data_IF_453280145941
#
_entry.id   IF_453280145941
#
_cell.length_a   1.000
_cell.length_b   1.000
_cell.length_c   1.000
_cell.angle_alpha   90.00
_cell.angle_beta   90.00
_cell.angle_gamma   90.00
#
_symmetry.space_group_name_H-M   'P 1'
#
loop_
_entity.id
_entity.type
_entity.pdbx_description
1 polymer ?
#
# COMPACT_ATOMS: atom_id res chain seq x y z
N UNK A 1 24.92 -42.73 1.78
CA UNK A 1 23.96 -42.24 2.67
C UNK A 1 24.15 -40.83 2.01
N UNK A 2 23.38 -40.67 1.33
CA UNK A 2 23.46 -38.46 1.27
C UNK A 2 22.13 -38.67 2.51
N UNK A 3 23.01 -37.30 3.45
CA UNK A 3 22.42 -36.80 5.14
C UNK A 3 21.35 -35.10 3.95
N UNK A 4 20.25 -35.55 3.58
CA UNK A 4 19.49 -34.05 3.29
C UNK A 4 19.23 -33.53 4.61
N UNK A 5 19.87 -32.14 5.02
CA UNK A 5 19.62 -31.13 5.74
C UNK A 5 18.65 -30.49 6.19
N UNK A 6 17.09 -30.40 6.61
CA UNK A 6 16.41 -29.99 6.41
C UNK A 6 16.77 -28.31 7.12
N UNK A 7 16.88 -27.96 6.38
CA UNK A 7 16.89 -26.41 6.97
C UNK A 7 15.31 -25.93 7.67
N UNK A 8 14.85 -26.01 8.74
CA UNK A 8 14.04 -25.43 9.35
C UNK A 8 14.05 -24.13 9.59
N UNK A 9 13.19 -23.34 8.66
CA UNK A 9 13.11 -21.95 8.50
C UNK A 9 12.47 -21.76 9.92
N UNK A 10 12.99 -21.21 10.88
CA UNK A 10 12.22 -20.81 12.66
C UNK A 10 11.39 -19.74 11.84
N UNK A 11 9.89 -19.73 12.13
CA UNK A 11 8.87 -18.27 12.33
C UNK A 11 9.28 -18.13 13.58
N UNK A 12 9.88 -16.73 12.98
CA UNK A 12 9.81 -15.39 13.92
C UNK A 12 8.75 -15.24 14.72
N UNK A 13 8.66 -15.03 16.00
CA UNK A 13 7.86 -14.91 17.05
C UNK A 13 6.99 -13.40 16.23
N UNK A 14 5.28 -13.49 16.49
CA UNK A 14 4.69 -12.52 15.90
C UNK A 14 4.91 -11.19 16.36
N UNK A 15 5.15 -9.92 15.97
CA UNK A 15 5.21 -9.00 16.65
C UNK A 15 4.43 -8.65 17.31
N UNK A 16 4.33 -8.10 18.66
CA UNK A 16 3.71 -7.56 19.69
C UNK A 16 3.97 -6.15 19.83
N UNK A 17 2.81 -5.71 21.19
CA UNK A 17 3.61 -3.94 21.45
C UNK A 17 4.46 -4.44 22.70
N UNK A 18 4.66 -5.38 23.31
CA UNK A 18 5.49 -6.06 24.24
C UNK A 18 6.73 -6.30 23.59
N UNK A 19 6.82 -6.68 22.60
CA UNK A 19 8.14 -7.43 21.76
C UNK A 19 9.11 -6.16 21.09
N UNK A 20 7.93 -5.16 20.39
CA UNK A 20 8.16 -4.63 19.19
C UNK A 20 9.70 -3.41 19.18
N UNK A 21 9.86 -2.86 20.89
CA UNK A 21 11.07 -2.09 20.96
C UNK A 21 12.27 -2.86 21.39
N UNK A 22 12.35 -4.17 21.93
CA UNK A 22 13.06 -5.24 21.73
C UNK A 22 13.96 -5.52 20.24
N UNK A 23 12.90 -6.01 19.52
CA UNK A 23 13.20 -6.46 17.83
C UNK A 23 13.65 -4.70 17.32
N UNK A 24 12.77 -3.84 17.30
CA UNK A 24 13.40 -2.55 16.64
C UNK A 24 13.34 -1.33 17.49
N UNK A 25 14.43 -0.88 17.86
CA UNK A 25 14.83 -0.05 18.94
C UNK A 25 14.38 1.24 18.55
N UNK A 26 14.10 2.05 16.78
CA UNK A 26 13.72 2.12 16.31
C UNK A 26 12.48 3.15 15.98
N UNK A 27 11.50 2.39 16.72
CA UNK A 27 10.06 1.97 16.72
C UNK A 27 10.04 3.34 17.32
N UNK A 28 8.93 4.53 17.14
CA UNK A 28 8.31 5.31 18.40
C UNK A 28 7.05 4.75 18.68
N UNK A 29 6.63 4.24 19.77
CA UNK A 29 5.76 3.43 20.57
C UNK A 29 4.48 4.31 20.97
N UNK A 30 5.11 6.05 20.81
CA UNK A 30 4.71 7.27 21.11
C UNK A 30 3.79 7.84 19.82
N UNK A 31 3.00 7.33 19.39
CA UNK A 31 2.57 7.84 18.23
C UNK A 31 1.82 9.63 17.76
N UNK A 32 3.10 10.42 18.48
CA UNK A 32 3.12 12.03 18.47
C UNK A 32 4.49 11.71 17.93
N UNK A 33 6.14 12.12 18.07
CA UNK A 33 7.08 12.22 18.15
C UNK A 33 7.96 11.56 17.07
N UNK A 34 8.06 11.29 15.66
CA UNK A 34 8.95 10.68 15.27
C UNK A 34 10.16 11.50 15.45
N UNK A 35 11.50 11.60 15.42
CA UNK A 35 12.61 12.67 15.52
C UNK A 35 13.34 11.73 13.98
N UNK A 36 13.97 12.56 12.70
CA UNK A 36 14.86 12.17 11.79
C UNK A 36 16.07 11.29 12.22
N UNK A 37 16.74 10.89 11.80
CA UNK A 37 17.86 10.23 11.52
C UNK A 37 19.22 10.62 10.37
N UNK A 38 20.24 10.24 11.13
CA UNK A 38 21.24 10.83 10.04
C UNK A 38 21.47 10.44 8.93
N UNK A 39 22.27 10.91 7.91
CA UNK A 39 23.18 10.33 7.17
C UNK A 39 22.94 8.89 6.90
N UNK A 40 22.42 8.68 5.76
CA UNK A 40 21.76 7.47 5.68
C UNK A 40 22.35 6.87 4.16
N UNK A 41 23.15 5.97 4.36
CA UNK A 41 23.87 5.09 3.12
C UNK A 41 23.09 4.55 2.43
N UNK A 42 21.74 4.38 3.20
CA UNK A 42 20.98 3.04 2.39
C UNK A 42 20.41 3.96 1.33
N UNK A 43 20.60 5.02 0.90
CA UNK A 43 19.22 6.21 0.24
C UNK A 43 20.46 6.67 -1.09
N UNK A 44 21.92 6.19 -0.98
CA UNK A 44 22.74 7.04 -1.83
C UNK A 44 22.51 6.36 -3.39
N UNK A 45 22.49 7.27 -3.90
CA UNK A 45 21.74 6.95 -5.67
C UNK A 45 20.03 7.62 -5.93
N UNK A 46 19.33 7.34 -5.30
CA UNK A 46 18.24 7.69 -4.86
C UNK A 46 17.77 9.57 -5.37
N UNK A 47 16.46 9.43 -6.01
CA UNK A 47 16.14 10.60 -6.66
C UNK A 47 15.50 11.65 -4.73
N UNK A 48 16.27 12.72 -4.96
CA UNK A 48 16.09 13.58 -3.55
C UNK A 48 14.69 13.60 -3.05
N UNK A 49 13.76 13.67 -3.98
CA UNK A 49 12.06 13.96 -3.37
C UNK A 49 11.80 12.61 -3.19
N UNK A 50 12.18 11.50 -3.57
CA UNK A 50 12.06 9.87 -3.54
C UNK A 50 12.42 10.05 -1.68
N UNK A 51 13.83 9.83 -1.80
CA UNK A 51 14.50 10.12 -0.23
C UNK A 51 13.54 10.96 0.75
N UNK A 52 13.60 12.11 0.18
CA UNK A 52 12.77 12.74 1.74
C UNK A 52 11.07 12.23 1.93
N UNK A 53 10.85 11.76 0.96
CA UNK A 53 9.48 11.08 1.63
C UNK A 53 10.03 10.02 2.36
N UNK A 54 11.13 9.30 2.75
CA UNK A 54 11.15 8.05 3.20
C UNK A 54 11.24 8.20 4.33
N UNK A 55 11.18 9.70 4.64
CA UNK A 55 10.85 10.44 6.50
C UNK A 55 9.24 10.29 6.61
N UNK A 56 8.53 10.14 5.75
CA UNK A 56 7.29 10.01 6.04
C UNK A 56 7.21 8.86 7.27
N UNK A 57 5.77 9.30 8.17
CA UNK A 57 5.80 7.90 9.63
C UNK A 57 4.75 7.00 9.29
N UNK A 58 5.09 5.73 8.69
CA UNK A 58 4.16 5.02 8.88
C UNK A 58 3.82 4.26 10.03
N UNK A 59 2.67 4.03 9.90
CA UNK A 59 1.70 3.08 11.22
C UNK A 59 2.50 1.95 11.18
N UNK A 60 3.17 1.26 12.56
CA UNK A 60 3.46 0.10 12.87
C UNK A 60 2.46 -0.67 13.50
N UNK A 61 1.67 -2.00 13.08
CA UNK A 61 1.08 -2.52 13.27
C UNK A 61 1.41 -4.43 13.88
N UNK A 62 0.12 -4.59 14.67
CA UNK A 62 0.18 -6.05 14.76
C UNK A 62 -0.36 -7.17 13.53
N UNK A 63 -0.32 -8.21 13.73
CA UNK A 63 -1.16 -9.19 12.41
C UNK A 63 -2.55 -8.94 12.81
N UNK A 64 -3.30 -8.33 13.33
CA UNK A 64 -4.58 -7.91 13.81
C UNK A 64 -4.72 -6.75 13.38
N UNK A 65 -4.05 -5.56 12.52
CA UNK A 65 -4.25 -4.38 12.51
C UNK A 65 -4.52 -3.29 13.70
N UNK A 66 -4.23 -3.79 14.61
CA UNK A 66 -3.73 -3.05 16.06
C UNK A 66 -2.80 -2.07 15.92
N UNK A 67 -2.89 -0.57 15.61
CA UNK A 67 -1.19 0.44 15.95
C UNK A 67 -0.73 -0.13 17.06
N UNK A 68 0.64 -0.24 16.87
CA UNK A 68 1.36 -1.01 17.82
C UNK A 68 2.99 0.13 18.07
N UNK A 69 2.83 0.87 16.65
CA UNK A 69 3.81 1.65 17.39
C UNK A 69 4.07 2.87 15.79
N UNK A 70 4.77 3.51 15.20
CA UNK A 70 5.16 4.43 14.21
C UNK A 70 6.72 4.23 14.02
N UNK A 71 7.39 4.27 12.54
CA UNK A 71 8.26 3.88 12.05
C UNK A 71 8.50 4.31 10.71
N UNK A 72 9.55 5.32 10.32
CA UNK A 72 9.92 5.79 8.56
C UNK A 72 9.30 5.11 8.02
N UNK A 73 8.83 5.41 6.56
CA UNK A 73 8.85 4.92 5.71
C UNK A 73 10.15 4.12 5.08
N UNK A 74 11.33 4.63 5.22
CA UNK A 74 12.43 3.52 4.86
C UNK A 74 12.41 2.57 5.67
N UNK A 75 12.31 2.58 7.18
CA UNK A 75 12.37 1.52 8.18
C UNK A 75 11.44 0.24 7.75
N UNK A 76 10.60 0.92 7.74
CA UNK A 76 9.04 -0.25 7.44
C UNK A 76 9.13 -1.03 5.77
N UNK A 77 10.01 -0.82 4.84
CA UNK A 77 10.14 -0.94 3.45
C UNK A 77 12.04 -1.56 3.39
N UNK A 78 12.72 -2.15 4.39
CA UNK A 78 14.03 -2.76 4.12
C UNK A 78 13.53 -4.30 4.77
N UNK A 79 13.66 -5.11 3.73
CA UNK A 79 13.58 -6.52 3.61
C UNK A 79 14.31 -7.02 4.98
N UNK A 80 15.02 -6.38 5.51
CA UNK A 80 15.92 -6.92 6.50
C UNK A 80 15.00 -6.59 8.17
N UNK A 81 14.11 -5.82 7.88
CA UNK A 81 13.30 -5.53 9.26
C UNK A 81 11.47 -6.46 8.63
N UNK A 82 11.57 -6.34 7.38
CA UNK A 82 10.07 -7.28 7.38
C UNK A 82 10.57 -8.88 7.20
N UNK A 83 11.45 -9.55 7.09
CA UNK A 83 12.02 -10.50 7.50
C UNK A 83 12.26 -11.18 9.20
N UNK A 84 11.91 -9.89 9.79
CA UNK A 84 11.93 -9.83 10.87
C UNK A 84 10.62 -9.78 11.80
N UNK A 85 9.69 -9.68 11.12
CA UNK A 85 8.22 -9.49 10.84
C UNK A 85 7.30 -7.93 10.68
N UNK A 86 8.18 -6.70 10.73
CA UNK A 86 7.80 -5.24 10.63
C UNK A 86 6.56 -5.39 9.45
N UNK A 87 5.67 -4.55 10.10
CA UNK A 87 4.12 -4.61 9.28
C UNK A 87 3.67 -3.13 9.30
N UNK A 88 3.56 -2.68 8.74
CA UNK A 88 2.57 -1.62 8.46
C UNK A 88 1.11 -1.36 7.71
N UNK A 89 0.38 -0.54 8.30
CA UNK A 89 -0.99 0.18 7.32
C UNK A 89 -0.09 0.30 6.17
N UNK A 90 -1.50 -0.09 5.48
CA UNK A 90 -1.15 0.89 3.81
C UNK A 90 -2.64 0.96 3.19
N UNK A 91 -3.27 1.41 2.07
CA UNK A 91 -3.97 1.76 1.01
C UNK A 91 -3.92 1.56 -0.27
N UNK A 92 -4.61 0.70 -1.29
CA UNK A 92 -5.13 0.85 -2.15
C UNK A 92 -6.43 1.51 -2.75
N UNK A 93 -6.36 2.35 -4.01
CA UNK A 93 -7.17 2.73 -4.55
C UNK A 93 -7.15 2.54 -5.83
N UNK A 94 -8.61 2.22 -6.03
CA UNK A 94 -9.32 1.72 -7.49
C UNK A 94 -10.48 2.93 -7.57
N UNK A 95 -9.56 3.73 -8.89
CA UNK A 95 -10.80 4.72 -9.11
C UNK A 95 -11.12 4.30 -10.55
N UNK A 96 -12.68 4.55 -10.47
CA UNK A 96 -13.22 3.87 -11.81
C UNK A 96 -14.09 4.93 -12.13
N UNK A 97 -13.97 5.34 -13.61
CA UNK A 97 -14.30 6.49 -13.76
C UNK A 97 -16.35 6.24 -14.44
N UNK A 98 -17.01 6.90 -15.10
CA UNK A 98 -18.54 6.94 -15.08
C UNK A 98 -18.99 6.08 -16.00
N UNK A 99 -17.76 5.34 -17.51
CA UNK A 99 -17.80 4.46 -18.09
C UNK A 99 -17.35 2.96 -17.66
N UNK A 100 -17.24 2.95 -15.85
CA UNK A 100 -16.37 1.59 -15.75
C UNK A 100 -15.45 1.26 -16.19
N UNK A 101 -13.95 2.64 -16.04
CA UNK A 101 -12.96 1.99 -16.72
C UNK A 101 -12.28 2.16 -15.40
N UNK A 102 -11.38 1.57 -15.11
CA UNK A 102 -10.33 1.54 -13.94
C UNK A 102 -9.34 2.44 -14.40
N UNK A 103 -8.52 3.86 -13.79
CA UNK A 103 -7.48 4.17 -13.46
C UNK A 103 -6.41 3.40 -12.98
N UNK A 104 -5.59 2.80 -14.39
CA UNK A 104 -4.23 2.66 -14.04
C UNK A 104 -2.74 3.55 -13.45
N UNK A 105 -2.18 3.32 -12.21
CA UNK A 105 -0.89 4.63 -12.88
C UNK A 105 0.25 3.03 -13.17
N UNK A 106 1.41 3.56 -14.06
CA UNK A 106 2.68 3.20 -13.89
C UNK A 106 3.62 3.85 -13.54
N UNK A 107 3.85 3.43 -12.33
CA UNK A 107 5.27 3.94 -11.45
C UNK A 107 6.46 4.55 -11.68
N UNK A 108 6.86 5.88 -11.46
CA UNK A 108 8.00 6.51 -12.17
C UNK A 108 9.32 6.22 -12.11
N UNK A 109 10.47 5.71 -12.57
CA UNK A 109 11.83 5.12 -12.68
C UNK A 109 12.26 5.37 -11.34
N UNK A 110 11.92 6.36 -10.64
CA UNK A 110 12.69 7.46 -9.47
C UNK A 110 12.09 6.25 -7.78
N UNK A 111 10.91 5.77 -8.27
CA UNK A 111 10.53 4.86 -7.27
C UNK A 111 11.23 4.11 -6.73
N UNK A 112 11.74 4.36 -5.07
CA UNK A 112 12.18 3.10 -4.33
C UNK A 112 11.75 1.56 -4.79
N UNK A 113 10.65 1.66 -4.85
CA UNK A 113 10.04 0.05 -4.51
C UNK A 113 9.44 -0.22 -5.75
N UNK A 114 9.02 -1.35 -6.80
CA UNK A 114 8.79 -1.42 -8.07
C UNK A 114 8.85 -0.62 -8.68
N UNK A 115 9.85 0.51 -9.38
CA UNK A 115 10.05 0.91 -10.42
C UNK A 115 9.29 0.83 -11.54
N UNK A 116 9.08 1.33 -12.32
CA UNK A 116 8.54 0.70 -13.93
C UNK A 116 7.12 0.45 -13.92
N UNK A 117 6.87 -0.37 -12.81
CA UNK A 117 5.39 -1.44 -13.07
C UNK A 117 3.97 -0.49 -13.03
N UNK A 118 3.58 -1.21 -14.01
CA UNK A 118 1.96 -0.79 -13.50
C UNK A 118 1.32 -1.16 -12.78
N UNK A 119 0.27 -0.76 -11.77
CA UNK A 119 -0.58 -0.56 -10.82
C UNK A 119 -1.91 -0.08 -10.73
N UNK A 120 -2.43 -0.45 -9.74
CA UNK A 120 -3.89 0.14 -9.64
C UNK A 120 -3.42 1.74 -9.13
N UNK A 121 -5.08 2.76 -9.07
CA UNK A 121 -4.47 3.92 -8.96
C UNK A 121 -4.03 4.61 -8.47
N UNK A 122 -3.96 4.25 -7.10
CA UNK A 122 -3.17 4.90 -5.89
C UNK A 122 -2.76 4.07 -5.15
N UNK A 123 -1.22 3.84 -4.51
CA UNK A 123 -1.23 2.60 -2.98
C UNK A 123 -0.08 3.95 -2.23
N UNK A 124 -0.51 3.97 -0.98
CA UNK A 124 0.50 4.18 -0.38
C UNK A 124 0.06 4.43 1.15
N UNK A 125 -0.21 5.13 1.95
CA UNK A 125 -0.14 4.73 3.95
C UNK A 125 -0.94 5.84 4.07
N UNK A 126 -1.44 5.64 4.98
CA UNK A 126 -2.12 6.57 6.47
C UNK A 126 -0.64 6.80 6.78
N UNK A 127 -0.26 8.04 7.64
CA UNK A 127 0.70 8.50 8.39
C UNK A 127 0.12 8.30 9.98
N UNK A 128 1.46 8.45 10.76
CA UNK A 128 0.99 8.30 12.42
C UNK A 128 0.70 9.19 12.72
N UNK A 129 -0.41 10.29 12.31
CA UNK A 129 -0.47 11.72 12.95
C UNK A 129 -1.69 11.75 13.17
N UNK A 130 -2.27 12.47 14.01
CA UNK A 130 -3.63 12.59 14.27
C UNK A 130 -4.34 13.00 13.06
N UNK A 131 -5.57 12.17 13.13
CA UNK A 131 -6.88 12.26 11.79
C UNK A 131 -6.03 10.74 10.55
N UNK A 132 -5.23 10.66 10.80
CA UNK A 132 -5.08 8.86 9.53
C UNK A 132 -4.22 8.09 10.31
N UNK A 133 -4.36 8.28 11.54
CA UNK A 133 -3.74 6.49 12.18
C UNK A 133 -4.99 5.71 12.80
N UNK A 134 -5.73 6.15 13.62
CA UNK A 134 -7.20 5.01 13.13
C UNK A 134 -7.09 3.90 14.44
N UNK A 135 -7.61 3.81 15.83
CA UNK A 135 -7.01 2.60 16.18
C UNK A 135 -8.32 1.32 16.48
N UNK A 136 -9.14 1.73 15.82
CA UNK A 136 -10.59 0.84 15.42
C UNK A 136 -10.88 0.51 14.12
N UNK A 137 -11.52 -0.26 13.64
CA UNK A 137 -11.67 -0.65 12.26
C UNK A 137 -12.23 0.86 11.28
N UNK A 138 -13.39 1.31 12.18
CA UNK A 138 -13.97 2.96 11.98
C UNK A 138 -13.41 3.78 11.80
N UNK A 139 -12.52 3.84 12.70
CA UNK A 139 -11.21 5.14 13.04
C UNK A 139 -10.32 4.78 11.48
N UNK A 140 -9.83 3.69 11.90
CA UNK A 140 -8.88 3.14 10.45
C UNK A 140 -9.39 3.48 9.29
N UNK A 141 -10.41 2.77 8.91
CA UNK A 141 -10.76 3.22 7.89
C UNK A 141 -11.51 4.88 7.61
N UNK A 142 -11.63 5.61 8.53
CA UNK A 142 -11.66 7.30 7.96
C UNK A 142 -10.33 7.47 7.55
N UNK A 143 -9.17 7.03 8.66
CA UNK A 143 -7.97 7.74 8.34
C UNK A 143 -7.07 7.08 7.01
N UNK A 144 -7.71 6.42 6.48
CA UNK A 144 -6.52 5.86 5.28
C UNK A 144 -7.93 6.32 4.21
N UNK A 145 -9.08 6.21 4.31
CA UNK A 145 -9.59 7.58 3.69
C UNK A 145 -8.69 8.66 2.99
N UNK A 146 -8.74 9.50 3.96
CA UNK A 146 -7.88 11.00 4.30
C UNK A 146 -6.59 10.71 3.30
N UNK A 147 -5.93 10.03 3.68
CA UNK A 147 -4.55 9.25 3.41
C UNK A 147 -4.49 9.23 1.76
N UNK A 148 -5.57 8.39 1.42
CA UNK A 148 -6.06 8.25 -0.14
C UNK A 148 -6.50 9.51 -0.47
N UNK A 149 -7.57 10.62 0.06
CA UNK A 149 -7.94 11.95 -1.08
C UNK A 149 -6.59 12.30 -1.17
N UNK A 150 -5.36 12.79 0.07
CA UNK A 150 -4.21 13.40 0.08
C UNK A 150 -3.46 12.97 -1.08
N UNK A 151 -2.89 11.51 -1.18
CA UNK A 151 -2.09 10.58 -2.14
C UNK A 151 -2.59 10.84 -3.40
N UNK A 152 -4.13 10.66 -3.63
CA UNK A 152 -4.36 11.12 -4.84
C UNK A 152 -3.75 12.52 -5.62
N UNK A 153 -3.99 13.33 -5.05
CA UNK A 153 -3.67 14.71 -5.27
C UNK A 153 -2.04 15.10 -5.54
N UNK A 154 -1.54 14.44 -4.34
CA UNK A 154 0.10 14.12 -4.53
C UNK A 154 0.86 13.86 -5.55
N UNK A 155 -0.28 12.31 -6.07
CA UNK A 155 0.97 11.69 -7.05
C UNK A 155 -0.19 11.84 -8.35
N UNK A 156 -1.55 12.40 -8.57
CA UNK A 156 -1.65 12.16 -9.99
C UNK A 156 -2.70 13.65 -9.65
N UNK A 157 -2.40 14.29 -9.01
CA UNK A 157 -2.89 15.75 -8.66
C UNK A 157 -4.51 15.76 -9.05
N UNK A 158 -5.07 14.98 -8.40
CA UNK A 158 -6.79 14.57 -8.30
C UNK A 158 -7.14 15.49 -6.98
N UNK A 159 -7.82 16.56 -7.06
CA UNK A 159 -8.60 17.54 -6.30
C UNK A 159 -9.64 16.77 -5.08
N UNK A 160 -9.51 17.19 -3.52
CA UNK A 160 -10.16 16.33 -2.78
C UNK A 160 -11.82 16.59 -3.38
N UNK A 161 -12.12 18.16 -4.06
CA UNK A 161 -13.58 18.23 -4.33
C UNK A 161 -13.93 16.78 -5.69
N UNK A 162 -13.48 16.76 -5.94
CA UNK A 162 -13.46 15.33 -7.00
C UNK A 162 -13.74 14.39 -6.31
N UNK A 163 -13.10 13.94 -5.35
CA UNK A 163 -12.89 12.50 -4.54
C UNK A 163 -13.34 12.92 -3.11
N UNK A 164 -14.77 12.71 -2.98
CA UNK A 164 -15.13 13.79 -1.50
C UNK A 164 -15.13 12.15 -0.60
N UNK A 165 -14.86 11.99 0.70
CA UNK A 165 -14.54 10.97 1.44
C UNK A 165 -15.58 9.82 2.19
N UNK A 166 -16.98 10.35 1.67
CA UNK A 166 -18.02 9.84 1.72
C UNK A 166 -18.58 8.77 0.56
N UNK A 167 -17.52 9.22 -0.46
CA UNK A 167 -17.81 8.45 -1.55
C UNK A 167 -16.47 7.50 -2.02
N UNK A 168 -16.04 7.43 -1.18
CA UNK A 168 -15.02 5.94 -1.09
C UNK A 168 -15.74 4.73 -0.10
N UNK A 169 -15.74 3.82 -0.68
CA UNK A 169 -16.34 2.58 -0.29
C UNK A 169 -14.91 1.56 0.36
N UNK A 170 -14.85 1.35 1.45
CA UNK A 170 -14.03 0.40 1.75
C UNK A 170 -14.75 -0.66 1.96
N UNK A 171 -13.94 -2.08 1.09
CA UNK A 171 -13.94 -3.02 0.85
C UNK A 171 -13.64 -4.28 1.97
N UNK A 172 -12.53 -4.31 2.02
CA UNK A 172 -12.13 -5.58 2.84
C UNK A 172 -10.33 -4.69 3.11
N UNK A 173 -9.33 -5.99 4.00
CA UNK A 173 -8.54 -5.71 4.43
C UNK A 173 -7.74 -6.65 3.77
N UNK A 174 -6.42 -6.42 3.22
CA UNK A 174 -5.38 -7.73 2.85
C UNK A 174 -4.35 -7.50 3.00
N UNK A 175 -3.83 -8.96 3.82
CA UNK A 175 -2.33 -8.88 4.48
C UNK A 175 -1.20 -10.11 3.72
N UNK A 176 -0.45 -9.10 2.71
CA UNK A 176 0.72 -9.45 2.04
C UNK A 176 1.83 -9.15 2.74
N UNK A 177 2.80 -10.14 1.61
CA UNK A 177 4.15 -9.52 1.79
C UNK A 177 4.84 -9.66 0.46
N UNK A 178 5.42 -8.41 0.08
CA UNK A 178 6.21 -8.75 -1.32
C UNK A 178 7.92 -7.74 -1.52
N UNK A 179 8.79 -8.82 -2.05
CA UNK A 179 10.39 -8.47 -2.68
C UNK A 179 10.05 -7.37 -3.86
N UNK A 180 10.76 -6.00 -3.43
CA UNK A 180 11.03 -5.41 -4.64
C UNK A 180 12.82 -6.16 -5.24
N UNK A 181 13.12 -5.53 -4.79
CA UNK A 181 14.69 -5.97 -5.70
C UNK A 181 15.61 -6.55 -4.07
N UNK A 182 15.13 -7.28 -3.65
CA UNK A 182 16.41 -7.67 -2.20
C UNK A 182 16.81 -6.83 -0.91
N UNK A 183 16.93 -5.85 -1.02
CA UNK A 183 16.72 -4.54 -0.37
C UNK A 183 15.73 -4.07 0.07
N UNK A 184 14.65 -4.05 -0.89
CA UNK A 184 13.01 -3.22 -0.85
C UNK A 184 12.17 -4.24 -0.87
N UNK A 185 11.21 -4.22 0.01
CA UNK A 185 9.90 -4.63 -0.54
C UNK A 185 8.65 -3.81 0.53
N UNK A 186 7.64 -4.66 0.59
CA UNK A 186 6.33 -4.53 1.31
C UNK A 186 5.87 -5.34 2.15
N UNK A 187 5.48 -5.16 3.52
CA UNK A 187 4.91 -6.53 4.54
C UNK A 187 3.58 -5.03 4.92
N UNK A 188 2.15 -5.40 4.47
CA UNK A 188 1.42 -4.49 4.44
C UNK A 188 0.12 -5.03 5.22
N UNK A 189 -0.54 -5.33 5.72
CA UNK A 189 -2.04 -4.75 6.27
C UNK A 189 -2.91 -3.83 4.88
N UNK A 190 -3.51 -4.18 4.00
CA UNK A 190 -3.58 -3.01 2.78
C UNK A 190 -5.36 -2.47 2.96
N UNK A 191 -5.80 -1.27 3.07
CA UNK A 191 -6.90 -1.46 2.80
C UNK A 191 -7.70 -1.22 1.47
N UNK A 192 -8.26 -1.72 0.88
CA UNK A 192 -9.17 -2.13 -0.13
C UNK A 192 -10.23 -0.60 -0.65
N UNK A 193 -9.68 0.44 -1.04
CA UNK A 193 -10.96 1.34 -1.32
C UNK A 193 -10.80 1.89 -2.46
N UNK A 194 -12.68 1.52 -3.13
CA UNK A 194 -12.89 1.78 -4.47
C UNK A 194 -13.65 3.80 -4.11
N UNK A 195 -13.45 4.05 -5.85
CA UNK A 195 -14.53 5.33 -5.73
C UNK A 195 -14.82 5.11 -6.87
N UNK A 196 -16.06 5.78 -7.17
CA UNK A 196 -16.45 6.51 -8.80
C UNK A 196 -16.42 7.74 -9.49
N UNK A 197 -15.61 8.10 -10.22
CA UNK A 197 -15.26 9.79 -10.48
C UNK A 197 -15.00 10.04 -11.13
N UNK A 198 -15.27 10.76 -12.47
CA UNK A 198 -14.75 11.82 -13.37
C UNK A 198 -13.44 12.32 -12.85
N UNK A 199 -12.66 12.21 -12.93
CA UNK A 199 -11.09 13.31 -12.47
C UNK A 199 -10.46 13.87 -13.38
N UNK A 200 -9.93 14.95 -13.40
CA UNK A 200 -9.41 15.44 -14.03
C UNK A 200 -7.89 15.23 -13.16
N UNK A 201 -6.48 14.91 -14.48
CA UNK A 201 -5.45 14.37 -13.85
C UNK A 201 -4.26 15.79 -14.03
N UNK A 202 -3.71 15.50 -13.23
CA UNK A 202 -2.23 16.07 -13.06
C UNK A 202 -0.93 15.87 -12.28
N UNK A 203 -0.03 14.57 -13.42
CA UNK A 203 0.74 13.73 -12.62
C UNK A 203 1.96 13.95 -12.29
N UNK A 204 2.23 13.70 -10.86
CA UNK A 204 3.70 14.14 -10.12
C UNK A 204 4.25 13.14 -10.83
N UNK A 205 5.55 13.67 -11.94
CA UNK A 205 6.25 12.69 -12.98
C UNK A 205 7.36 11.89 -12.03
N UNK A 206 7.42 12.81 -10.60
CA UNK A 206 8.81 11.85 -9.76
C UNK A 206 8.02 10.48 -9.02
N UNK A 207 6.16 10.55 -9.37
CA UNK A 207 5.80 9.34 -9.07
C UNK A 207 5.07 8.54 -9.13
N UNK A 208 4.68 9.12 -10.86
CA UNK A 208 3.50 8.52 -11.85
C UNK A 208 4.32 9.05 -13.17
N UNK A 209 4.96 7.73 -14.13
CA UNK A 209 4.94 8.01 -15.21
C UNK A 209 4.07 7.86 -17.00
N UNK A 210 3.21 7.09 -16.35
CA UNK A 210 1.80 7.36 -17.17
C UNK A 210 0.65 7.27 -16.78
N UNK A 211 -0.32 7.26 -17.14
CA UNK A 211 -1.53 7.14 -16.78
C UNK A 211 -2.18 6.24 -17.81
N UNK A 212 -3.45 4.97 -17.44
CA UNK A 212 -4.61 4.76 -18.64
C UNK A 212 -5.69 4.17 -17.90
N UNK A 213 -6.60 4.62 -18.27
CA UNK A 213 -8.00 4.24 -18.07
C UNK A 213 -8.25 2.70 -19.47
N UNK A 214 -8.35 1.82 -18.30
CA UNK A 214 -8.75 0.15 -18.86
C UNK A 214 -10.07 -0.33 -18.61
N UNK A 215 -10.50 -0.90 -19.43
CA UNK A 215 -11.96 -1.99 -19.42
C UNK A 215 -11.06 -3.13 -18.71
N UNK A 216 -12.28 -4.40 -18.14
CA UNK A 216 -11.75 -4.99 -17.70
C UNK A 216 -11.36 -6.10 -18.84
N UNK A 217 -11.19 -5.91 -20.13
CA UNK A 217 -11.08 -6.68 -21.40
C UNK A 217 -9.60 -6.14 -21.62
N UNK A 218 -9.56 -4.70 -21.57
CA UNK A 218 -8.21 -4.35 -21.97
C UNK A 218 -6.98 -4.63 -20.83
N UNK A 219 -7.38 -4.76 -19.35
CA UNK A 219 -6.63 -5.12 -18.32
C UNK A 219 -6.40 -6.28 -18.57
N UNK A 220 -7.13 -7.05 -18.91
CA UNK A 220 -7.12 -8.76 -19.36
C UNK A 220 -6.51 -8.95 -19.99
N UNK A 221 -5.97 -8.09 -21.24
CA UNK A 221 -5.08 -8.21 -22.60
C UNK A 221 -3.59 -7.46 -22.09
N UNK A 222 -3.45 -6.27 -21.53
CA UNK A 222 -2.62 -5.82 -20.82
C UNK A 222 -1.48 -7.46 -19.89
N UNK A 223 -2.47 -8.04 -19.21
CA UNK A 223 -1.96 -8.83 -18.78
C UNK A 223 -1.43 -10.39 -19.03
N UNK A 224 -1.40 -10.44 -20.66
CA UNK A 224 -0.64 -10.96 -21.35
C UNK A 224 0.04 -10.57 -22.14
N UNK A 225 0.94 -9.32 -21.76
CA UNK A 225 1.95 -9.13 -22.71
C UNK A 225 2.84 -8.80 -21.61
N UNK A 226 4.03 -9.62 -21.90
CA UNK A 226 5.13 -10.06 -21.30
C UNK A 226 5.96 -8.62 -21.27
N UNK A 227 6.26 -8.00 -21.55
CA UNK A 227 6.57 -6.22 -21.62
C UNK A 227 5.97 -5.48 -20.68
N UNK A 228 5.42 -5.65 -20.11
CA UNK A 228 4.21 -5.41 -18.98
C UNK A 228 4.91 -5.37 -17.57
N UNK A 229 5.50 -4.90 -16.97
CA UNK A 229 5.27 -5.27 -15.33
C UNK A 229 4.45 -5.03 -14.30
N UNK A 230 4.33 -5.57 -13.77
CA UNK A 230 2.83 -5.06 -12.87
C UNK A 230 2.97 -5.23 -11.12
N UNK A 231 2.52 -5.34 -10.16
CA UNK A 231 2.91 -4.69 -8.97
C UNK A 231 2.48 -6.02 -8.27
N UNK A 232 3.02 -6.62 -7.38
CA UNK A 232 2.48 -8.25 -7.10
C UNK A 232 1.15 -8.17 -6.28
N UNK A 233 1.18 -7.12 -5.60
CA UNK A 233 -0.56 -6.78 -5.07
C UNK A 233 -1.67 -6.32 -5.75
N UNK A 234 -1.46 -5.85 -6.99
CA UNK A 234 -2.14 -5.18 -8.15
C UNK A 234 -2.67 -7.04 -8.74
N UNK A 235 -1.40 -7.45 -9.57
CA UNK A 235 -1.42 -8.87 -9.77
C UNK A 235 -2.35 -9.84 -9.12
N UNK A 236 -2.11 -9.79 -7.63
CA UNK A 236 -2.80 -10.11 -7.10
C UNK A 236 -3.99 -10.63 -6.38
N UNK A 237 -4.66 -9.06 -6.25
CA UNK A 237 -6.15 -8.64 -6.13
C UNK A 237 -6.78 -8.43 -7.50
N UNK A 238 -6.46 -8.45 -8.51
CA UNK A 238 -6.83 -9.00 -9.87
C UNK A 238 -6.98 -10.32 -10.09
N UNK A 239 -6.57 -11.07 -9.75
CA UNK A 239 -6.39 -12.37 -10.22
C UNK A 239 -7.45 -13.36 -8.95
N UNK A 240 -7.34 -12.45 -7.97
CA UNK A 240 -8.52 -13.23 -6.73
C UNK A 240 -9.88 -12.63 -6.45
N UNK A 241 -10.07 -11.19 -7.20
CA UNK A 241 -11.33 -10.61 -6.20
C UNK A 241 -11.83 -9.04 -7.02
N UNK A 242 -10.79 -8.69 -8.13
CA UNK A 242 -11.09 -7.06 -8.41
C UNK A 242 -12.31 -7.83 -9.91
N UNK A 243 -11.68 -8.87 -10.82
CA UNK A 243 -13.03 -8.93 -11.87
C UNK A 243 -14.52 -9.23 -11.15
N UNK A 244 -14.49 -9.82 -10.08
CA UNK A 244 -15.63 -10.41 -9.60
C UNK A 244 -16.55 -8.92 -9.19
N UNK A 245 -15.61 -7.96 -8.27
CA UNK A 245 -16.12 -6.50 -7.43
C UNK A 245 -16.50 -5.35 -8.62
N UNK A 246 -15.35 -5.89 -9.78
CA UNK A 246 -15.61 -5.11 -10.77
C UNK A 246 -17.30 -4.93 -11.90
N UNK A 247 -17.79 -6.19 -11.89
CA UNK A 247 -18.41 -6.69 -12.62
C UNK A 247 -20.02 -6.24 -11.53
N UNK A 248 -19.45 -5.91 -10.25
CA UNK A 248 -20.41 -5.36 -9.22
C UNK A 248 -20.51 -3.73 -9.13
N UNK A 249 -19.94 -3.01 -9.51
CA UNK A 249 -19.61 -1.76 -9.43
C UNK A 249 -20.88 -1.04 -9.44
N UNK A 250 -22.03 -1.07 -10.28
CA UNK A 250 -23.20 -0.30 -10.31
C UNK A 250 -24.18 -1.19 -9.73
N UNK A 251 -24.23 -2.17 -9.51
CA UNK A 251 -25.04 -3.25 -8.84
C UNK A 251 -24.91 -4.29 -8.15
N UNK A 252 -24.95 -4.30 -6.54
CA UNK A 252 -24.53 -5.50 -5.53
C UNK A 252 -22.75 -5.10 -5.13
N UNK A 253 -22.44 -4.14 -5.41
CA UNK A 253 -20.81 -3.75 -4.58
C UNK A 253 -20.69 -3.71 -3.09
N UNK A 254 -22.30 -3.42 -2.47
CA UNK A 254 -22.58 -3.57 -1.22
C UNK A 254 -22.44 -4.33 -0.59
N UNK A 255 -22.66 -5.98 -1.16
CA UNK A 255 -22.21 -7.44 -0.26
C UNK A 255 -20.76 -7.27 -0.16
N UNK A 256 -20.24 -6.93 -0.96
CA UNK A 256 -18.54 -6.79 -0.35
C UNK A 256 -17.71 -5.80 0.41
N UNK A 257 -18.58 -4.65 1.05
CA UNK A 257 -17.86 -3.46 1.85
C UNK A 257 -18.33 -3.77 3.13
N UNK A 258 -17.38 -3.50 3.71
CA UNK A 258 -17.09 -3.51 5.03
C UNK A 258 -16.43 -4.87 5.98
N UNK A 259 -16.05 -5.68 5.37
CA UNK A 259 -15.56 -6.91 5.38
C UNK A 259 -14.89 -6.36 6.81
N UNK A 260 -15.10 -7.51 7.41
CA UNK A 260 -14.11 -7.49 9.00
C UNK A 260 -13.40 -8.40 9.05
N UNK A 261 -13.19 -9.20 8.36
CA UNK A 261 -11.90 -9.83 8.31
C UNK A 261 -10.77 -9.42 7.81
N UNK A 262 -9.57 -9.61 7.80
CA UNK A 262 -8.50 -9.54 7.28
C UNK A 262 -8.20 -10.98 6.42
N UNK A 263 -8.00 -10.80 4.96
CA UNK A 263 -7.91 -11.90 3.85
C UNK A 263 -6.27 -11.67 4.20
N UNK A 264 -5.88 -13.18 4.24
CA UNK A 264 -4.30 -13.52 4.58
C UNK A 264 -3.61 -13.61 3.16
N UNK A 265 -2.96 -12.94 2.26
CA UNK A 265 -2.29 -13.39 0.96
C UNK A 265 -1.00 -13.21 1.67
N UNK A 266 -0.64 -14.76 2.36
CA UNK A 266 1.16 -14.47 2.46
C UNK A 266 1.48 -15.52 2.00
#
# INVERSE_FOLDING_TARGET
MSTTTTTTVAQSAPITAENILRLFPQINTSLANAASATQDNDLEGYDEEQIRLMDEVCIVLDENDLPIGSASKKVCHLMENIEKGLLHRAFSVFLFDNKNRLLLQQRASEKITFPDMWTNTCCSHPLGVPGETGSTLETAIMGVKRAAQRKLDQELGIKAHQVPLDKFHFLTRIHYVAPSDGKWGEHEIDYILFIKADVDLAENPNEVQATKYVTEDDLKTMFKDDSLLFTPWFKLICQSMLFEWWGSLDQGLDKYKGETAIRRML
#
